data_IF_377544910635
#
_entry.id   IF_377544910635
#
_cell.length_a   1.000
_cell.length_b   1.000
_cell.length_c   1.000
_cell.angle_alpha   90.00
_cell.angle_beta   90.00
_cell.angle_gamma   90.00
#
_symmetry.space_group_name_H-M   'P 1'
#
loop_
_entity.id
_entity.type
_entity.pdbx_description
1 polymer ?
#
# COMPACT_ATOMS: atom_id res chain seq x y z
N UNK A 1 7.24 9.33 -14.55
CA UNK A 1 7.38 8.36 -13.67
C UNK A 1 8.95 8.63 -13.08
N UNK A 2 8.77 8.07 -11.81
CA UNK A 2 10.20 8.02 -11.07
C UNK A 2 10.96 7.13 -11.15
N UNK A 3 12.27 7.14 -11.49
CA UNK A 3 13.13 6.83 -12.16
C UNK A 3 14.28 5.89 -10.30
N UNK A 4 14.12 5.01 -10.13
CA UNK A 4 15.13 4.04 -8.98
C UNK A 4 16.47 3.82 -9.66
N UNK A 5 17.52 4.22 -9.04
CA UNK A 5 18.74 3.49 -9.38
C UNK A 5 19.24 3.20 -7.75
N UNK A 6 20.49 1.57 -7.85
CA UNK A 6 20.76 0.94 -6.98
C UNK A 6 22.62 1.59 -7.91
N UNK A 7 22.85 2.45 -6.71
CA UNK A 7 24.60 3.13 -6.96
C UNK A 7 25.46 2.88 -5.68
N UNK A 8 26.75 3.18 -5.88
CA UNK A 8 27.65 2.82 -5.33
C UNK A 8 28.72 4.11 -5.20
N UNK A 9 29.16 4.52 -4.24
CA UNK A 9 30.23 5.72 -3.90
C UNK A 9 31.14 5.44 -2.67
N UNK A 10 32.62 5.56 -2.80
CA UNK A 10 33.33 5.45 -1.88
C UNK A 10 33.03 4.43 -1.27
N UNK A 11 32.60 3.21 -1.59
CA UNK A 11 32.69 1.61 -0.92
C UNK A 11 30.78 1.72 -0.26
N UNK A 12 30.39 2.69 -0.61
CA UNK A 12 28.87 3.01 0.07
C UNK A 12 27.86 2.96 -0.86
N UNK A 13 26.57 1.84 -0.79
CA UNK A 13 25.71 1.41 -1.67
C UNK A 13 24.62 2.05 -1.11
N UNK A 14 24.01 3.25 -1.86
CA UNK A 14 22.49 3.67 -1.50
C UNK A 14 21.74 3.65 -2.90
N UNK A 15 20.77 4.19 -2.40
CA UNK A 15 19.27 4.09 -3.71
C UNK A 15 18.98 5.56 -4.11
N UNK A 16 19.51 5.91 -5.06
CA UNK A 16 18.35 7.19 -5.77
C UNK A 16 17.34 7.11 -6.16
N UNK A 17 16.36 7.88 -5.91
CA UNK A 17 15.48 8.20 -6.70
C UNK A 17 14.78 9.51 -6.99
N UNK A 18 14.77 9.73 -8.73
CA UNK A 18 14.47 11.02 -9.55
C UNK A 18 13.30 10.96 -9.88
N UNK A 19 12.53 12.07 -9.95
CA UNK A 19 11.77 12.64 -10.64
C UNK A 19 10.46 13.20 -9.60
N UNK A 20 9.29 12.87 -9.91
CA UNK A 20 8.34 13.83 -8.50
C UNK A 20 8.41 13.00 -7.26
N UNK A 21 9.71 13.43 -6.89
CA UNK A 21 10.09 13.07 -5.48
C UNK A 21 9.13 14.04 -4.42
N UNK A 22 8.64 14.82 -4.40
CA UNK A 22 8.06 15.63 -3.53
C UNK A 22 7.49 15.30 -2.47
N UNK A 23 5.93 14.01 -2.88
CA UNK A 23 5.45 13.91 -2.45
C UNK A 23 5.69 12.65 -1.86
N UNK A 24 7.12 11.81 -1.67
CA UNK A 24 8.05 10.52 -1.22
C UNK A 24 8.54 10.99 0.26
N UNK A 25 8.99 12.57 -0.12
CA UNK A 25 10.17 12.76 1.13
C UNK A 25 8.75 13.50 2.35
N UNK A 26 8.09 13.95 1.63
CA UNK A 26 6.77 14.97 2.60
C UNK A 26 5.96 13.80 3.54
N UNK A 27 5.90 12.46 2.50
CA UNK A 27 5.63 11.37 3.37
C UNK A 27 6.45 10.73 4.53
N UNK A 28 7.44 10.52 4.16
CA UNK A 28 8.86 9.87 4.79
C UNK A 28 9.05 10.84 5.79
N UNK A 29 9.47 12.20 5.83
CA UNK A 29 9.98 13.30 7.10
C UNK A 29 8.52 13.02 7.99
N UNK A 30 7.16 12.88 7.67
CA UNK A 30 5.86 12.79 8.38
C UNK A 30 5.74 11.93 9.04
N UNK A 31 6.62 10.49 8.61
CA UNK A 31 6.37 9.37 8.77
C UNK A 31 7.56 9.08 10.13
N UNK A 32 8.46 9.54 9.91
CA UNK A 32 9.94 10.00 10.52
C UNK A 32 9.72 10.36 12.49
N UNK A 33 8.28 10.20 12.54
CA UNK A 33 8.21 10.70 13.87
C UNK A 33 7.80 9.66 14.83
N UNK A 34 7.00 8.36 13.66
CA UNK A 34 6.83 7.49 14.22
C UNK A 34 7.80 6.11 14.94
N UNK A 35 7.21 5.26 15.31
CA UNK A 35 8.38 4.20 15.47
C UNK A 35 8.08 3.13 14.77
N UNK A 36 8.34 3.69 13.40
CA UNK A 36 8.31 2.58 12.11
C UNK A 36 9.47 2.66 11.40
N UNK A 37 10.03 1.39 11.08
CA UNK A 37 11.18 1.12 10.32
C UNK A 37 11.28 1.76 9.20
N UNK A 38 11.85 2.95 8.65
CA UNK A 38 11.56 3.79 7.31
C UNK A 38 13.53 3.62 6.90
N UNK A 39 13.68 3.39 5.47
CA UNK A 39 15.30 3.77 5.08
C UNK A 39 15.34 4.88 5.02
N UNK A 40 16.72 5.14 6.03
CA UNK A 40 17.53 6.97 6.08
C UNK A 40 17.65 7.52 4.59
N UNK A 41 16.63 8.86 4.46
CA UNK A 41 16.83 9.87 3.69
C UNK A 41 18.74 10.13 3.60
N UNK A 42 19.34 9.95 2.70
CA UNK A 42 20.88 10.63 2.51
C UNK A 42 21.39 11.85 2.43
N UNK A 43 20.84 11.98 1.17
CA UNK A 43 21.08 13.68 0.75
C UNK A 43 19.56 13.83 -0.36
N UNK A 44 19.06 15.14 -1.02
CA UNK A 44 18.31 15.49 -1.32
C UNK A 44 18.98 16.46 -2.05
N UNK A 45 18.65 15.99 -3.58
CA UNK A 45 18.83 17.51 -4.66
C UNK A 45 17.67 17.42 -5.53
N UNK A 46 16.82 19.18 -5.91
CA UNK A 46 16.45 19.09 -6.52
C UNK A 46 15.67 18.48 -7.09
N UNK A 47 15.49 17.03 -8.10
CA UNK A 47 14.13 16.42 -8.49
C UNK A 47 15.43 14.78 -7.81
N UNK A 48 16.13 14.89 -7.28
CA UNK A 48 16.67 13.37 -6.89
C UNK A 48 16.65 13.19 -5.60
N UNK A 49 16.71 12.30 -4.66
CA UNK A 49 17.06 11.98 -3.22
C UNK A 49 17.78 10.68 -3.36
N UNK A 50 18.78 10.76 -2.37
CA UNK A 50 19.27 9.29 -2.06
C UNK A 50 18.83 8.83 -0.48
N UNK A 51 18.80 7.76 -0.66
CA UNK A 51 17.98 6.88 0.90
C UNK A 51 19.11 5.61 0.92
N UNK A 52 19.12 5.31 2.26
CA UNK A 52 19.66 3.84 2.77
C UNK A 52 19.07 3.04 1.53
N UNK A 53 20.64 2.11 1.09
CA UNK A 53 20.10 1.01 0.57
C UNK A 53 19.84 -0.13 1.67
N UNK A 54 19.10 -0.85 1.13
CA UNK A 54 18.53 -1.98 2.41
C UNK A 54 19.01 -3.20 1.84
N UNK A 55 19.89 -3.97 2.38
CA UNK A 55 20.22 -5.21 2.07
C UNK A 55 19.06 -6.47 2.78
N UNK A 56 18.55 -6.87 1.80
CA UNK A 56 17.23 -7.48 2.08
C UNK A 56 16.51 -8.55 0.87
N UNK A 57 15.78 -9.05 1.72
CA UNK A 57 14.72 -10.24 1.08
C UNK A 57 13.11 -9.37 0.74
N UNK A 58 12.86 -9.59 -0.44
CA UNK A 58 11.29 -9.00 -1.13
C UNK A 58 10.25 -10.11 -0.02
N UNK A 59 9.60 -9.80 -0.17
CA UNK A 59 8.62 -10.44 0.81
C UNK A 59 8.04 -12.08 -0.30
N UNK A 60 8.47 -11.90 -1.05
CA UNK A 60 8.12 -13.42 -1.94
C UNK A 60 9.51 -13.99 -1.78
N UNK A 61 10.33 -13.81 -1.33
CA UNK A 61 11.46 -14.31 -0.69
C UNK A 61 11.44 -15.00 0.64
N UNK A 62 11.23 -14.09 1.29
CA UNK A 62 10.53 -13.89 3.05
C UNK A 62 9.52 -14.65 3.17
N UNK A 63 8.53 -15.06 2.12
CA UNK A 63 7.27 -15.87 2.31
C UNK A 63 8.06 -17.46 1.91
N UNK A 64 8.69 -18.07 0.99
CA UNK A 64 9.51 -18.86 0.90
C UNK A 64 10.19 -19.56 1.78
N UNK A 65 10.76 -18.61 2.74
CA UNK A 65 12.03 -18.77 3.53
C UNK A 65 11.43 -18.77 5.01
N UNK A 66 10.40 -18.37 5.57
CA UNK A 66 9.77 -17.61 6.80
C UNK A 66 8.51 -17.98 6.86
N UNK A 67 8.10 -18.25 8.76
CA UNK A 67 7.01 -18.39 8.90
C UNK A 67 6.24 -16.65 9.14
N UNK A 68 4.87 -16.40 9.32
CA UNK A 68 4.39 -15.04 9.36
C UNK A 68 4.46 -14.46 10.72
N UNK A 69 4.72 -14.69 11.68
CA UNK A 69 4.80 -14.35 12.83
C UNK A 69 4.85 -13.05 13.08
N UNK A 70 6.24 -12.97 12.70
CA UNK A 70 7.21 -11.82 12.86
C UNK A 70 6.97 -10.54 11.90
N UNK A 71 6.50 -11.10 10.69
CA UNK A 71 5.46 -10.16 9.37
C UNK A 71 4.71 -9.71 10.03
N UNK A 72 3.44 -10.42 10.87
CA UNK A 72 2.22 -10.13 11.54
C UNK A 72 2.17 -9.10 12.36
N UNK A 73 3.48 -9.31 13.44
CA UNK A 73 3.61 -7.94 13.86
C UNK A 73 3.99 -7.08 13.76
N UNK A 74 4.62 -6.97 12.76
CA UNK A 74 5.26 -5.56 11.66
C UNK A 74 4.11 -5.02 11.13
N UNK A 75 3.35 -5.50 10.84
CA UNK A 75 2.30 -4.91 9.76
C UNK A 75 1.49 -4.44 10.71
N UNK A 76 0.71 -5.12 12.41
CA UNK A 76 -0.14 -4.57 12.86
C UNK A 76 0.50 -3.47 13.71
N UNK A 77 1.95 -4.00 14.29
CA UNK A 77 2.56 -2.49 15.19
C UNK A 77 2.62 -1.28 14.11
N UNK A 78 3.01 -1.27 12.52
CA UNK A 78 2.93 -0.04 11.52
C UNK A 78 1.37 0.29 12.07
N UNK A 79 -0.04 -0.47 11.74
CA UNK A 79 -1.34 0.11 11.31
C UNK A 79 -1.10 0.90 13.03
N UNK A 80 -0.73 0.19 13.81
CA UNK A 80 -1.14 0.95 15.63
C UNK A 80 -0.39 2.08 15.70
N UNK A 81 1.17 2.17 15.21
CA UNK A 81 1.54 3.48 14.87
C UNK A 81 0.52 4.36 14.02
N UNK A 82 0.22 4.30 12.61
CA UNK A 82 -0.90 5.13 11.96
C UNK A 82 -1.83 5.37 12.58
N UNK A 83 -2.13 4.93 13.59
CA UNK A 83 -3.90 5.08 14.23
C UNK A 83 -4.01 5.99 15.70
N UNK A 84 -2.90 6.16 15.82
CA UNK A 84 -2.94 6.71 17.11
C UNK A 84 -3.03 8.24 17.39
N UNK A 85 -2.97 9.15 16.28
CA UNK A 85 -4.15 10.43 16.56
C UNK A 85 -4.93 10.18 15.29
N UNK A 86 -5.99 10.03 15.86
CA UNK A 86 -7.08 10.30 14.56
C UNK A 86 -8.24 11.44 14.44
N UNK A 87 -8.64 12.12 14.18
CA UNK A 87 -9.67 13.03 13.73
C UNK A 87 -11.03 12.20 12.36
N UNK A 88 -12.30 12.58 13.37
CA UNK A 88 -13.40 12.07 12.06
C UNK A 88 -13.07 13.00 10.92
N UNK A 89 -13.52 12.87 9.97
CA UNK A 89 -13.31 13.50 8.31
C UNK A 89 -14.35 12.78 7.26
N UNK A 90 -15.09 14.11 7.48
CA UNK A 90 -16.07 13.81 5.61
C UNK A 90 -15.11 13.33 4.36
N UNK A 91 -14.99 12.45 3.86
CA UNK A 91 -14.33 11.96 2.91
C UNK A 91 -15.39 12.09 1.45
N UNK A 92 -16.78 12.31 1.46
CA UNK A 92 -17.39 12.53 0.43
C UNK A 92 -17.28 13.40 -0.61
N UNK A 93 -16.56 14.73 -0.46
CA UNK A 93 -15.73 15.27 -1.78
C UNK A 93 -14.75 15.34 -1.90
N UNK A 94 -13.84 13.65 -1.06
CA UNK A 94 -12.82 13.11 -1.86
C UNK A 94 -13.16 12.25 -2.78
N UNK A 95 -14.08 11.09 -2.30
CA UNK A 95 -14.84 10.33 -3.29
C UNK A 95 -15.21 10.49 -4.55
N UNK A 96 -15.90 11.87 -4.46
CA UNK A 96 -16.82 12.49 -5.95
C UNK A 96 -15.62 12.95 -6.94
N UNK A 97 -14.75 13.88 -6.11
CA UNK A 97 -13.74 14.32 -7.23
C UNK A 97 -12.86 13.01 -7.63
N UNK A 98 -12.09 11.84 -7.02
CA UNK A 98 -11.57 11.02 -7.53
C UNK A 98 -11.72 10.07 -7.84
N UNK A 99 -13.77 9.79 -7.54
CA UNK A 99 -14.19 9.06 -8.79
C UNK A 99 -14.94 9.28 -9.97
N UNK A 100 -14.80 10.84 -9.92
CA UNK A 100 -15.22 11.68 -11.46
C UNK A 100 -14.33 11.58 -12.41
N UNK A 101 -12.46 11.63 -11.95
CA UNK A 101 -11.66 11.82 -12.68
C UNK A 101 -11.72 10.30 -13.47
N UNK A 102 -12.09 9.12 -12.70
CA UNK A 102 -12.15 7.54 -13.19
C UNK A 102 -12.78 7.34 -14.35
N UNK A 103 -12.41 6.77 -15.14
CA UNK A 103 -12.97 6.18 -16.81
C UNK A 103 -13.42 5.23 -16.47
N UNK A 104 -14.91 5.33 -15.63
CA UNK A 104 -15.86 4.03 -15.45
C UNK A 104 -16.27 3.24 -16.93
N UNK A 105 -16.77 4.03 -18.38
CA UNK A 105 -17.03 3.27 -19.49
C UNK A 105 -15.90 2.39 -19.97
N UNK A 106 -14.75 2.68 -19.65
CA UNK A 106 -13.69 2.21 -20.33
C UNK A 106 -13.88 0.34 -19.46
N UNK A 107 -14.27 0.32 -18.76
CA UNK A 107 -14.16 -1.39 -17.40
C UNK A 107 -15.76 -1.79 -17.49
N UNK A 108 -15.49 -2.92 -17.21
CA UNK A 108 -16.61 -4.02 -17.04
C UNK A 108 -16.78 -3.87 -15.93
N UNK A 109 -17.52 -3.05 -14.96
CA UNK A 109 -17.55 -2.72 -13.43
C UNK A 109 -19.74 -2.96 -13.41
N UNK A 110 -19.54 -3.86 -11.90
CA UNK A 110 -21.16 -4.08 -11.58
C UNK A 110 -21.72 -2.97 -11.18
N UNK A 111 -21.25 -1.93 -11.24
CA UNK A 111 -22.11 -0.55 -10.62
C UNK A 111 -21.22 0.76 -10.95
N UNK A 112 -22.26 1.75 -10.89
CA UNK A 112 -21.97 3.31 -11.53
C UNK A 112 -21.19 3.78 -10.24
N UNK A 113 -20.87 5.01 -10.79
CA UNK A 113 -19.96 6.02 -10.02
C UNK A 113 -20.91 6.35 -9.09
N UNK A 114 -21.91 6.67 -8.81
CA UNK A 114 -22.69 6.81 -7.51
C UNK A 114 -23.57 5.87 -6.59
N UNK A 115 -23.46 4.41 -7.50
CA UNK A 115 -23.97 3.64 -6.56
C UNK A 115 -22.44 3.02 -5.38
N UNK A 116 -21.25 3.24 -6.11
CA UNK A 116 -20.36 2.83 -5.03
C UNK A 116 -20.26 4.08 -3.91
N UNK A 117 -20.11 5.32 -4.56
CA UNK A 117 -20.06 6.48 -3.82
C UNK A 117 -20.84 6.28 -2.66
N UNK A 118 -22.40 6.13 -2.82
CA UNK A 118 -23.56 5.54 -1.62
C UNK A 118 -23.24 4.92 -0.71
N UNK A 119 -22.19 3.43 -1.38
CA UNK A 119 -21.25 2.95 -0.03
C UNK A 119 -20.61 3.06 0.28
N UNK A 120 -20.07 3.88 -0.34
CA UNK A 120 -17.85 4.28 0.75
C UNK A 120 -19.10 4.55 2.36
N UNK A 121 -17.93 4.70 3.09
CA UNK A 121 -17.91 4.78 4.65
C UNK A 121 -18.02 6.72 4.41
N UNK A 122 -19.03 7.39 4.69
CA UNK A 122 -18.82 8.93 4.88
C UNK A 122 -18.06 9.35 5.50
N UNK A 123 -17.99 9.38 6.78
CA UNK A 123 -16.71 9.29 7.98
C UNK A 123 -16.03 7.95 8.19
N UNK A 124 -14.26 8.60 8.31
CA UNK A 124 -13.56 8.15 8.90
C UNK A 124 -12.24 8.73 9.27
N UNK A 125 -11.93 7.79 10.02
CA UNK A 125 -10.40 8.66 10.78
C UNK A 125 -9.26 9.48 9.80
N UNK A 126 -9.28 10.33 9.80
CA UNK A 126 -7.99 10.88 9.11
C UNK A 126 -6.95 10.60 10.51
N UNK A 127 -5.67 10.59 9.62
CA UNK A 127 -4.71 10.19 10.66
C UNK A 127 -3.22 10.27 10.05
N UNK A 128 -2.13 9.86 10.52
CA UNK A 128 -1.10 9.59 9.88
C UNK A 128 -1.02 8.10 8.89
N UNK A 129 -0.38 8.03 7.48
CA UNK A 129 -0.63 7.12 6.87
C UNK A 129 0.69 6.78 6.30
N UNK A 130 0.60 5.86 5.31
CA UNK A 130 1.73 5.06 3.95
C UNK A 130 1.32 5.89 2.67
N UNK A 131 -0.16 5.49 2.40
CA UNK A 131 -0.51 6.17 1.26
C UNK A 131 -0.50 5.13 0.33
N UNK A 132 0.23 4.04 0.37
CA UNK A 132 0.45 2.50 -0.30
C UNK A 132 0.86 1.28 0.05
N UNK A 133 0.26 1.23 1.27
CA UNK A 133 0.74 -0.13 2.19
C UNK A 133 0.57 -1.30 1.45
N UNK A 134 1.46 -1.58 0.63
CA UNK A 134 1.22 -3.24 0.04
C UNK A 134 2.38 -4.05 0.41
N UNK A 135 2.20 -5.41 0.68
CA UNK A 135 3.71 -6.49 0.36
C UNK A 135 5.11 -6.01 -0.31
N UNK A 136 4.37 -5.50 -1.44
CA UNK A 136 5.75 -4.88 -2.36
C UNK A 136 6.50 -3.90 -1.76
N UNK A 137 6.19 -3.18 -0.59
CA UNK A 137 6.51 -2.22 -0.40
C UNK A 137 6.82 -2.18 1.39
N UNK A 138 7.19 -3.68 1.52
CA UNK A 138 7.97 -4.10 3.09
C UNK A 138 8.96 -5.16 2.72
N UNK A 139 10.19 -4.53 3.09
CA UNK A 139 11.62 -5.01 2.67
C UNK A 139 12.22 -6.35 4.28
N UNK A 140 12.27 -6.78 4.42
CA UNK A 140 12.62 -7.96 5.11
C UNK A 140 14.61 -7.54 5.31
N UNK A 141 14.76 -6.58 6.00
CA UNK A 141 16.77 -6.16 6.08
C UNK A 141 17.04 -7.53 6.87
N UNK A 142 18.22 -7.56 6.43
CA UNK A 142 19.18 -8.73 6.44
C UNK A 142 20.35 -8.60 7.42
N UNK A 143 20.94 -7.51 7.86
CA UNK A 143 21.29 -7.02 8.50
C UNK A 143 21.07 -7.24 9.94
N UNK A 144 19.67 -7.27 10.36
CA UNK A 144 19.44 -6.82 11.61
C UNK A 144 17.63 -8.19 12.06
N UNK A 145 17.88 -8.53 10.82
CA UNK A 145 16.29 -9.31 10.32
C UNK A 145 15.05 -8.34 11.28
N UNK A 146 15.17 -7.09 10.88
CA UNK A 146 14.04 -6.13 11.01
C UNK A 146 12.96 -6.16 9.71
N UNK A 147 12.06 -5.39 9.72
CA UNK A 147 11.26 -5.26 8.68
C UNK A 147 11.50 -3.88 8.22
N UNK A 148 11.55 -3.20 6.77
CA UNK A 148 11.47 -1.90 6.84
C UNK A 148 10.34 -1.46 5.86
N UNK A 149 9.66 -0.04 5.97
CA UNK A 149 8.63 0.21 4.45
C UNK A 149 9.51 1.14 3.94
N UNK A 150 9.25 1.36 2.51
CA UNK A 150 9.72 1.89 1.71
C UNK A 150 8.67 2.52 0.99
N UNK A 151 8.74 3.17 0.29
CA UNK A 151 8.32 4.24 -0.89
C UNK A 151 6.55 4.70 -0.20
N UNK A 152 6.65 5.41 0.75
CA UNK A 152 5.42 6.15 1.29
C UNK A 152 4.68 7.93 0.38
N UNK A 153 3.69 7.50 0.40
CA UNK A 153 2.86 8.34 -0.92
C UNK A 153 1.60 9.40 -0.24
N UNK A 154 2.46 10.81 -0.61
CA UNK A 154 1.24 11.54 0.37
C UNK A 154 0.25 11.52 -1.16
N UNK A 155 -1.08 11.30 -0.57
CA UNK A 155 -2.46 10.63 -0.97
C UNK A 155 -3.39 11.90 -0.16
N UNK A 156 -4.45 12.39 -0.54
CA UNK A 156 -5.64 13.01 0.32
C UNK A 156 -6.68 11.89 0.46
N UNK A 157 -6.11 10.93 0.18
CA UNK A 157 -6.89 9.56 0.97
C UNK A 157 -5.80 9.28 2.35
N UNK A 158 -5.77 10.45 3.28
CA UNK A 158 -4.54 10.47 4.57
C UNK A 158 -5.58 9.69 5.83
N UNK A 159 -5.84 8.86 5.44
CA UNK A 159 -6.14 7.64 6.37
C UNK A 159 -5.69 6.47 6.53
N UNK A 160 -5.11 5.89 7.63
CA UNK A 160 -4.53 4.31 8.02
C UNK A 160 -5.83 3.45 7.37
N UNK A 161 -6.68 3.41 7.45
CA UNK A 161 -8.11 3.00 6.61
C UNK A 161 -7.99 2.53 5.61
N UNK A 162 -7.50 3.59 4.54
CA UNK A 162 -6.78 3.07 3.02
C UNK A 162 -5.78 2.25 3.11
N UNK A 163 -4.79 2.52 3.78
CA UNK A 163 -3.53 1.61 4.24
C UNK A 163 -4.33 0.18 4.34
N UNK A 164 -5.36 0.19 5.29
CA UNK A 164 -5.62 -1.53 5.16
C UNK A 164 -6.23 -1.79 4.15
N UNK A 165 -7.06 -1.11 3.00
CA UNK A 165 -7.67 -1.42 2.26
C UNK A 165 -6.98 -1.74 1.02
N UNK A 166 -5.76 -1.08 1.03
CA UNK A 166 -4.50 -1.56 0.35
C UNK A 166 -3.58 -3.04 0.56
N UNK A 167 -3.34 -3.38 1.70
CA UNK A 167 -2.92 -4.16 2.15
C UNK A 167 -4.11 -5.64 1.98
N UNK A 168 -5.09 -5.44 2.35
CA UNK A 168 -6.53 -6.68 2.19
C UNK A 168 -6.15 -6.73 0.63
N UNK A 169 -5.94 -5.69 -0.56
CA UNK A 169 -5.57 -5.95 -1.48
C UNK A 169 -4.99 -6.97 -2.32
N UNK A 170 -3.77 -7.36 -1.42
CA UNK A 170 -3.11 -8.16 -1.23
C UNK A 170 -3.08 -9.64 -0.79
N UNK A 171 -3.60 -9.61 0.15
CA UNK A 171 -4.40 -10.53 1.59
C UNK A 171 -5.35 -11.19 0.79
N UNK A 172 -6.15 -10.55 0.42
CA UNK A 172 -7.24 -11.48 0.36
C UNK A 172 -7.69 -11.58 -1.36
N UNK A 173 -7.30 -10.10 -2.30
CA UNK A 173 -7.32 -10.43 -3.72
C UNK A 173 -6.04 -11.37 -4.49
N UNK A 174 -5.26 -11.44 -3.53
CA UNK A 174 -3.88 -12.15 -3.84
C UNK A 174 -2.88 -11.12 -5.38
N UNK A 175 -3.28 -9.58 -5.01
CA UNK A 175 -2.63 -8.80 -5.98
C UNK A 175 -1.43 -9.10 -6.06
N UNK A 176 -0.78 -9.22 -4.75
CA UNK A 176 0.72 -9.25 -4.68
C UNK A 176 1.12 -10.91 -5.73
N UNK A 177 0.49 -11.29 -5.83
CA UNK A 177 0.84 -12.93 -6.23
C UNK A 177 0.47 -13.25 -6.94
N UNK A 178 -0.14 -12.56 -7.85
CA UNK A 178 -1.07 -12.81 -9.24
C UNK A 178 -0.96 -13.36 -10.28
N UNK A 179 0.72 -12.92 -9.90
CA UNK A 179 1.61 -13.99 -11.71
C UNK A 179 2.91 -15.01 -10.88
N UNK A 180 2.44 -15.42 -9.60
CA UNK A 180 3.20 -16.44 -8.84
C UNK A 180 2.50 -17.75 -8.76
N UNK A 181 3.01 -18.98 -8.32
CA UNK A 181 1.95 -19.86 -7.94
C UNK A 181 1.11 -20.08 -6.77
N UNK A 182 0.30 -20.97 -6.73
CA UNK A 182 -0.78 -20.46 -5.59
C UNK A 182 -0.59 -21.31 -3.77
N UNK A 183 1.01 -21.56 -3.65
CA UNK A 183 1.51 -21.74 -2.95
C UNK A 183 1.54 -20.71 -1.59
N UNK A 184 1.56 -19.41 -1.76
CA UNK A 184 1.66 -18.34 -1.42
C UNK A 184 -0.12 -17.65 -0.54
N UNK A 185 -0.86 -18.63 -1.15
CA UNK A 185 -2.74 -18.39 -0.49
C UNK A 185 -2.60 -18.53 0.69
N UNK A 186 -2.02 -19.91 1.41
CA UNK A 186 -2.11 -20.09 2.39
C UNK A 186 -1.70 -19.06 3.90
N UNK A 187 -0.65 -18.61 3.27
CA UNK A 187 0.13 -17.68 4.15
C UNK A 187 -0.61 -16.38 3.93
N UNK A 188 -0.90 -15.80 2.90
CA UNK A 188 -1.82 -14.43 2.73
C UNK A 188 -2.89 -15.09 3.55
N UNK A 189 -3.47 -15.65 3.62
CA UNK A 189 -4.98 -16.10 4.48
C UNK A 189 -4.37 -16.30 6.12
N UNK A 190 -3.61 -16.77 6.23
CA UNK A 190 -3.08 -16.62 7.80
C UNK A 190 -2.84 -15.00 8.23
N UNK A 191 -2.35 -14.04 7.07
CA UNK A 191 -2.14 -12.77 7.44
C UNK A 191 -3.31 -11.80 7.64
N UNK A 192 -4.08 -12.15 7.04
CA UNK A 192 -5.79 -11.64 6.55
C UNK A 192 -6.73 -12.11 8.13
N UNK A 193 -6.20 -13.31 8.25
CA UNK A 193 -6.75 -13.60 9.92
C UNK A 193 -6.47 -12.67 10.91
N UNK A 194 -5.20 -12.61 11.01
CA UNK A 194 -4.62 -11.78 12.05
C UNK A 194 -4.98 -10.15 12.22
N UNK A 195 -6.14 -9.98 10.89
CA UNK A 195 -6.26 -8.42 11.29
C UNK A 195 -8.03 -8.72 10.92
N UNK A 196 -8.62 -9.37 11.12
CA UNK A 196 -10.21 -10.11 11.33
C UNK A 196 -10.62 -8.98 12.61
N UNK A 197 -10.01 -8.80 13.40
CA UNK A 197 -10.34 -8.05 14.73
C UNK A 197 -10.08 -6.38 14.22
N UNK A 198 -9.35 -6.10 13.36
CA UNK A 198 -9.15 -4.59 12.96
C UNK A 198 -10.22 -3.84 12.85
N UNK A 199 -10.35 -2.84 12.94
CA UNK A 199 -11.52 -1.76 12.62
C UNK A 199 -11.27 -1.38 11.30
N UNK A 200 -12.29 -1.41 10.46
CA UNK A 200 -12.54 -1.12 8.84
C UNK A 200 -11.60 -2.06 7.97
N UNK A 201 -11.14 -3.25 8.74
CA UNK A 201 -10.22 -3.68 7.66
C UNK A 201 -11.08 -4.58 6.87
N UNK A 202 -12.44 -5.50 6.98
CA UNK A 202 -13.76 -5.85 6.47
C UNK A 202 -14.30 -5.08 5.44
N UNK A 203 -14.09 -3.88 5.45
CA UNK A 203 -14.82 -3.28 4.47
C UNK A 203 -14.63 -3.27 3.04
N UNK A 204 -15.72 -4.39 2.52
CA UNK A 204 -15.55 -4.02 1.05
C UNK A 204 -15.41 -3.13 0.08
N UNK A 205 -15.72 -2.11 0.49
CA UNK A 205 -16.29 -0.98 -0.68
C UNK A 205 -14.66 0.14 -0.54
N UNK A 206 -14.14 -0.03 0.57
CA UNK A 206 -13.20 0.83 0.62
C UNK A 206 -11.92 -0.27 -0.40
N UNK A 207 -11.49 -1.52 -0.34
CA UNK A 207 -11.02 -2.52 -0.84
C UNK A 207 -11.59 -2.07 -2.45
N UNK A 208 -12.43 -2.29 -3.16
CA UNK A 208 -13.07 -1.71 -4.46
C UNK A 208 -12.62 -0.51 -4.92
N UNK A 209 -12.47 0.51 -3.99
CA UNK A 209 -11.84 1.68 -3.97
C UNK A 209 -10.29 1.91 -4.47
N UNK A 210 -9.82 0.85 -3.62
CA UNK A 210 -8.03 0.81 -3.62
C UNK A 210 -8.03 -0.06 -4.91
N UNK A 211 -8.89 -1.14 -5.78
CA UNK A 211 -8.32 -1.96 -6.39
C UNK A 211 -9.04 -0.58 -7.97
N UNK A 212 -9.62 0.17 -7.86
CA UNK A 212 -10.26 1.29 -8.70
C UNK A 212 -9.13 2.45 -8.99
N UNK A 213 -7.97 2.36 -8.01
CA UNK A 213 -6.99 3.63 -8.24
C UNK A 213 -5.84 2.75 -8.68
N UNK A 214 -5.75 1.21 -9.22
CA UNK A 214 -4.29 0.40 -9.76
C UNK A 214 -5.38 0.10 -10.91
N UNK A 215 -6.68 0.07 -11.33
CA UNK A 215 -7.16 -0.53 -12.45
C UNK A 215 -6.83 0.48 -13.57
N UNK A 216 -6.35 1.79 -13.61
CA UNK A 216 -5.78 2.60 -15.03
C UNK A 216 -4.28 2.05 -15.40
N UNK A 217 -3.81 1.75 -14.53
CA UNK A 217 -2.17 1.30 -14.08
C UNK A 217 -1.73 0.11 -14.33
N UNK A 218 -2.70 -0.53 -15.21
CA UNK A 218 -2.64 -2.03 -15.83
C UNK A 218 -1.97 -1.93 -17.04
N UNK A 219 -1.01 -2.62 -17.28
CA UNK A 219 -0.35 -2.81 -18.44
C UNK A 219 -0.58 -3.95 -19.40
N UNK A 220 -1.11 -5.06 -19.17
CA UNK A 220 -1.98 -6.27 -19.29
C UNK A 220 -3.02 -6.24 -19.49
N UNK A 221 -3.57 -7.21 -20.14
CA UNK A 221 -5.32 -7.56 -20.60
C UNK A 221 -5.39 -8.49 -19.33
N UNK A 222 -4.70 -8.79 -18.58
CA UNK A 222 -4.68 -10.31 -17.62
C UNK A 222 -5.06 -9.85 -15.84
N UNK A 223 -3.53 -8.49 -15.94
CA UNK A 223 -4.23 -7.20 -14.95
C UNK A 223 -5.62 -6.87 -14.80
N UNK A 224 -5.89 -6.39 -15.84
CA UNK A 224 -7.10 -5.89 -15.77
C UNK A 224 -8.32 -6.70 -15.39
N UNK A 225 -8.23 -7.67 -15.83
CA UNK A 225 -9.18 -8.64 -16.07
C UNK A 225 -9.49 -9.53 -14.57
N UNK A 226 -8.17 -9.91 -13.53
CA UNK A 226 -7.60 -10.14 -12.28
C UNK A 226 -9.06 -8.87 -11.42
N UNK A 227 -8.44 -7.85 -11.73
CA UNK A 227 -8.68 -6.76 -11.09
C UNK A 227 -10.55 -6.56 -10.94
N UNK A 228 -11.07 -6.85 -12.49
CA UNK A 228 -12.87 -6.70 -12.59
C UNK A 228 -13.11 -7.66 -12.08
N UNK A 229 -12.83 -8.67 -12.16
CA UNK A 229 -12.78 -10.10 -11.47
C UNK A 229 -13.00 -10.21 -9.88
N UNK A 230 -12.29 -9.41 -9.29
CA UNK A 230 -12.12 -9.34 -7.70
C UNK A 230 -13.27 -8.34 -7.67
N UNK A 231 -13.52 -7.04 -8.12
CA UNK A 231 -14.39 -5.99 -7.82
C UNK A 231 -15.97 -6.60 -7.79
N UNK A 232 -15.92 -7.56 -8.93
CA UNK A 232 -17.31 -8.30 -9.11
C UNK A 232 -18.15 -9.24 -7.76
N UNK A 233 -16.34 -10.11 -6.87
CA UNK A 233 -16.71 -10.76 -6.08
C UNK A 233 -17.30 -10.27 -4.64
N UNK A 234 -16.50 -8.51 -4.49
CA UNK A 234 -16.60 -7.72 -3.64
C UNK A 234 -17.96 -7.08 -3.58
N UNK A 235 -18.65 -6.61 -4.71
CA UNK A 235 -19.98 -6.16 -4.96
C UNK A 235 -20.79 -7.32 -4.58
N UNK A 236 -21.83 -5.98 -3.35
CA UNK A 236 -22.82 -7.22 -2.64
C UNK A 236 -23.96 -5.99 -2.86
#
# INVERSE_FOLDING_TARGET
MSKVEILQDDGQTFVRKTGNISRNLERLDALARLNIQLPKVLNVYGNSYDMEYISNYDMKTYFSLHNMKELISFLKHTIDELSRNTIEKDYTSIYESKLAAFPFAKYDLPFTKDELIAKLPKYLPSSDYHGDFTLDNVLYRLTDNSFVLIDPLTSEYDSYVFDLAKLRQDLECGWFIRNESVYYTPKLKMISEAFADVEHFDNDYLLILMLLRVLPYTLNYSDKTFIEIEIRKLWK
#
